data_IF_293351626177
#
_entry.id   IF_293351626177
#
_cell.length_a   1.000
_cell.length_b   1.000
_cell.length_c   1.000
_cell.angle_alpha   90.00
_cell.angle_beta   90.00
_cell.angle_gamma   90.00
#
_symmetry.space_group_name_H-M   'P 1'
#
loop_
_entity.id
_entity.type
_entity.pdbx_description
1 polymer ?
#
# COMPACT_ATOMS: atom_id res chain seq x y z
N UNK A 1 -2.68 -23.86 -16.27
CA UNK A 1 -2.08 -24.24 -15.55
C UNK A 1 -2.44 -23.03 -14.20
N UNK A 2 -2.67 -23.46 -12.89
CA UNK A 2 -2.90 -22.88 -11.67
C UNK A 2 -1.35 -22.90 -11.18
N UNK A 3 -0.80 -21.55 -11.18
CA UNK A 3 0.82 -21.18 -11.02
C UNK A 3 0.59 -21.42 -9.09
N UNK A 4 1.82 -21.85 -8.51
CA UNK A 4 1.74 -22.05 -7.05
C UNK A 4 1.46 -20.37 -6.15
N UNK A 5 1.41 -19.74 -6.77
CA UNK A 5 1.28 -18.33 -5.79
C UNK A 5 -0.23 -18.28 -6.39
N UNK A 6 -0.83 -18.56 -7.23
CA UNK A 6 -2.17 -18.99 -7.42
C UNK A 6 -3.16 -19.71 -6.09
N UNK A 7 -2.66 -20.82 -6.19
CA UNK A 7 -2.66 -21.66 -5.17
C UNK A 7 -2.54 -21.24 -3.75
N UNK A 8 -1.42 -20.70 -3.78
CA UNK A 8 -1.04 -20.08 -2.40
C UNK A 8 -2.28 -18.99 -1.83
N UNK A 9 -2.26 -18.02 -2.90
CA UNK A 9 -3.57 -17.30 -2.60
C UNK A 9 -4.65 -17.84 -2.37
N UNK A 10 -5.64 -18.53 -3.22
CA UNK A 10 -6.72 -18.77 -2.83
C UNK A 10 -7.22 -19.88 -1.66
N UNK A 11 -5.71 -20.62 -1.66
CA UNK A 11 -5.90 -21.25 -0.15
C UNK A 11 -6.40 -20.46 0.78
N UNK A 12 -5.72 -19.00 1.31
CA UNK A 12 -6.08 -18.16 2.05
C UNK A 12 -6.97 -17.42 1.71
N UNK A 13 -7.75 -17.49 0.47
CA UNK A 13 -9.17 -16.76 0.20
C UNK A 13 -9.92 -17.85 1.09
N UNK A 14 -9.91 -18.92 0.78
CA UNK A 14 -11.13 -20.27 0.97
C UNK A 14 -11.43 -20.25 2.62
N UNK A 15 -10.26 -19.21 3.32
CA UNK A 15 -11.14 -19.90 4.94
C UNK A 15 -11.47 -17.92 5.34
N UNK A 16 -11.48 -16.69 4.39
CA UNK A 16 -11.56 -15.72 4.51
C UNK A 16 -13.12 -15.66 4.43
N UNK A 17 -13.24 -16.17 2.94
CA UNK A 17 -15.33 -16.46 2.96
C UNK A 17 -15.84 -17.00 3.99
N UNK A 18 -15.57 -17.79 4.62
CA UNK A 18 -15.73 -19.00 5.71
C UNK A 18 -16.27 -17.65 6.99
N UNK A 19 -15.26 -16.54 6.67
CA UNK A 19 -15.49 -15.18 8.11
C UNK A 19 -16.01 -14.05 7.86
N UNK A 20 -17.26 -14.07 7.00
CA UNK A 20 -18.00 -13.42 6.76
C UNK A 20 -18.51 -12.43 8.23
N UNK A 21 -18.06 -11.99 8.39
CA UNK A 21 -17.86 -10.35 9.35
C UNK A 21 -19.82 -10.13 9.26
N UNK A 22 -20.89 -10.88 9.62
CA UNK A 22 -21.97 -10.10 9.98
C UNK A 22 -21.63 -8.71 10.39
N UNK A 23 -20.93 -7.97 9.94
CA UNK A 23 -21.26 -6.95 10.14
C UNK A 23 -22.67 -6.26 9.32
N UNK A 24 -23.50 -5.96 10.61
CA UNK A 24 -24.60 -5.01 10.09
C UNK A 24 -24.16 -3.73 10.04
N UNK A 25 -23.97 -3.25 8.84
CA UNK A 25 -24.42 -2.50 8.24
C UNK A 25 -25.37 -2.35 7.19
N UNK A 26 -25.63 -0.64 7.62
CA UNK A 26 -27.13 -0.60 7.02
C UNK A 26 -27.33 0.31 5.24
N UNK A 27 -26.27 0.32 4.74
CA UNK A 27 -26.01 0.45 3.52
C UNK A 27 -25.25 -0.77 2.44
N UNK A 28 -26.68 -1.00 1.56
CA UNK A 28 -26.41 -1.82 0.36
C UNK A 28 -25.15 -2.44 -0.58
N UNK A 29 -23.95 -1.81 -0.34
CA UNK A 29 -22.75 -1.25 -1.26
C UNK A 29 -22.14 -2.48 -0.92
N UNK A 30 -21.24 -3.02 -1.97
CA UNK A 30 -20.15 -3.98 -1.89
C UNK A 30 -19.08 -3.45 -1.22
N UNK A 31 -18.67 -4.39 0.06
CA UNK A 31 -17.45 -3.82 0.86
C UNK A 31 -16.28 -4.82 0.19
N UNK A 32 -15.04 -4.33 0.14
CA UNK A 32 -14.16 -4.72 -0.14
C UNK A 32 -13.68 -5.85 1.14
N UNK A 33 -14.05 -7.09 0.64
CA UNK A 33 -13.34 -7.95 2.01
C UNK A 33 -11.88 -8.22 2.21
N UNK A 34 -10.95 -7.92 1.15
CA UNK A 34 -9.44 -8.10 0.67
C UNK A 34 -8.58 -6.85 0.37
N UNK A 35 -7.83 -6.48 1.93
CA UNK A 35 -6.56 -5.33 1.75
C UNK A 35 -5.96 -5.93 0.95
N UNK A 36 -5.16 -5.72 0.23
CA UNK A 36 -3.60 -5.57 -0.16
C UNK A 36 -2.70 -4.27 -0.44
N UNK A 37 -1.38 -4.57 0.73
CA UNK A 37 -0.97 -3.32 0.68
C UNK A 37 -0.29 -3.14 -0.65
N UNK A 38 -0.18 -1.99 -1.33
CA UNK A 38 0.06 -1.80 -2.58
C UNK A 38 1.19 -1.00 -2.95
N UNK A 39 2.15 -1.25 -2.98
CA UNK A 39 3.85 -0.44 -3.58
C UNK A 39 4.15 0.08 -4.99
N UNK A 40 2.49 -0.60 -5.78
CA UNK A 40 3.19 -0.57 -7.42
C UNK A 40 3.99 -1.23 -7.47
N UNK A 41 5.26 -2.01 -6.82
CA UNK A 41 5.91 -2.77 -7.74
C UNK A 41 5.23 -4.25 -7.85
N UNK A 42 6.36 -4.83 -8.68
CA UNK A 42 5.80 -5.75 -9.33
C UNK A 42 5.18 -7.14 -8.81
N UNK A 43 5.48 -7.48 -7.48
CA UNK A 43 5.26 -8.58 -6.76
C UNK A 43 3.72 -7.85 -6.02
N UNK A 44 3.58 -6.60 -6.01
CA UNK A 44 2.16 -6.32 -4.97
C UNK A 44 1.59 -6.31 -5.60
N UNK A 45 1.62 -5.87 -7.85
CA UNK A 45 0.84 -6.13 -8.66
C UNK A 45 0.32 -7.34 -9.00
N UNK A 46 1.64 -8.52 -9.23
CA UNK A 46 1.18 -9.29 -9.47
C UNK A 46 0.33 -10.06 -8.55
N UNK A 47 0.06 -10.27 -7.05
CA UNK A 47 -0.79 -10.55 -5.53
C UNK A 47 -1.87 -9.89 -6.29
N UNK A 48 -2.11 -8.79 -6.64
CA UNK A 48 -3.49 -8.05 -7.11
C UNK A 48 -3.86 -8.86 -7.96
N UNK A 49 -3.32 -8.77 -9.33
CA UNK A 49 -4.05 -9.42 -10.35
C UNK A 49 -4.33 -10.99 -9.66
N UNK A 50 -3.54 -11.76 -9.47
CA UNK A 50 -4.14 -12.73 -8.99
C UNK A 50 -5.18 -13.50 -8.03
N UNK A 51 -5.35 -12.30 -6.52
CA UNK A 51 -6.44 -12.27 -6.18
C UNK A 51 -7.74 -11.76 -6.89
N UNK A 52 -7.82 -10.93 -8.08
CA UNK A 52 -8.68 -10.76 -8.93
C UNK A 52 -9.14 -12.07 -9.11
N UNK A 53 -8.54 -12.61 -9.91
CA UNK A 53 -8.78 -14.38 -10.33
C UNK A 53 -8.96 -14.97 -9.15
N UNK A 54 -9.07 -14.94 -8.36
CA UNK A 54 -9.43 -15.55 -7.00
C UNK A 54 -10.71 -15.73 -6.10
N UNK A 55 -10.91 -14.09 -6.16
CA UNK A 55 -12.33 -13.64 -5.32
C UNK A 55 -13.28 -14.06 -6.21
N UNK A 56 -14.76 -14.04 -5.66
CA UNK A 56 -15.71 -14.57 -6.23
C UNK A 56 -16.45 -13.05 -6.88
N UNK A 57 -16.57 -12.94 -7.78
CA UNK A 57 -17.25 -12.08 -9.17
C UNK A 57 -18.17 -11.16 -8.16
N UNK A 58 -18.17 -9.54 -8.27
CA UNK A 58 -18.56 -8.66 -7.65
C UNK A 58 -17.98 -7.94 -6.04
N UNK A 59 -17.14 -8.88 -5.41
CA UNK A 59 -16.08 -8.64 -4.59
C UNK A 59 -15.12 -7.17 -4.82
N UNK A 60 -14.99 -6.22 -4.39
CA UNK A 60 -14.23 -5.37 -4.38
C UNK A 60 -13.02 -5.50 -4.00
N UNK A 61 -11.74 -5.08 -4.44
CA UNK A 61 -10.40 -5.49 -3.98
C UNK A 61 -9.48 -3.88 -3.60
N UNK A 62 -9.22 -3.74 -2.15
CA UNK A 62 -8.73 -2.78 -1.53
C UNK A 62 -7.11 -2.22 -1.68
N UNK A 63 -6.75 -1.73 -2.92
CA UNK A 63 -4.81 -1.68 -2.92
C UNK A 63 -4.95 -0.42 -1.97
N UNK A 64 -4.00 -0.51 -0.80
CA UNK A 64 -3.50 0.45 -0.04
C UNK A 64 -2.36 0.63 -0.28
N UNK A 65 -2.17 1.90 -0.92
CA UNK A 65 -0.70 2.89 -1.05
C UNK A 65 -0.67 3.20 0.45
N UNK A 66 1.05 3.36 0.73
CA UNK A 66 1.28 3.85 1.98
C UNK A 66 1.98 4.62 1.68
N UNK A 67 2.20 6.07 2.08
CA UNK A 67 3.47 7.27 1.82
C UNK A 67 3.55 7.91 2.78
N UNK A 68 4.98 7.95 3.39
CA UNK A 68 5.41 9.23 4.79
C UNK A 68 5.06 10.73 4.01
N UNK A 69 4.92 11.55 5.05
CA UNK A 69 4.88 13.08 4.43
C UNK A 69 6.83 13.40 5.29
N UNK A 70 7.47 13.52 4.23
CA UNK A 70 8.63 14.22 4.18
C UNK A 70 8.51 15.44 4.75
N UNK A 71 8.85 16.15 5.81
CA UNK A 71 8.48 17.08 6.25
C UNK A 71 10.28 18.19 5.40
N UNK A 72 9.82 18.49 5.06
CA UNK A 72 10.90 19.66 4.19
C UNK A 72 11.42 20.57 5.45
N UNK A 73 12.89 20.17 5.91
CA UNK A 73 13.46 21.24 7.06
C UNK A 73 13.95 22.47 5.71
N UNK A 74 12.85 23.89 5.53
CA UNK A 74 13.12 24.76 4.82
C UNK A 74 12.68 26.02 6.43
N UNK A 75 14.00 25.81 7.04
CA UNK A 75 14.02 27.24 7.98
C UNK A 75 15.30 27.51 7.74
N UNK A 76 15.34 28.69 7.25
CA UNK A 76 16.85 29.32 7.18
C UNK A 76 17.68 29.69 8.24
N UNK A 77 18.72 29.28 8.80
CA UNK A 77 19.78 29.89 9.72
C UNK A 77 21.43 29.80 8.78
N UNK A 78 21.53 31.05 8.88
CA UNK A 78 23.64 30.96 8.14
C UNK A 78 24.50 30.02 9.22
N UNK A 79 24.59 28.95 9.45
CA UNK A 79 25.78 28.96 9.99
C UNK A 79 26.60 27.64 9.14
N UNK A 80 27.74 27.73 9.01
CA UNK A 80 28.75 27.21 8.38
C UNK A 80 28.87 25.67 9.39
N UNK A 81 29.70 24.89 8.45
CA UNK A 81 30.58 24.00 8.23
C UNK A 81 30.19 22.59 9.47
N UNK A 82 29.85 21.68 8.79
CA UNK A 82 30.45 20.46 9.07
C UNK A 82 29.86 18.89 8.26
N UNK A 83 30.94 18.28 7.22
CA UNK A 83 30.82 17.07 6.99
C UNK A 83 30.52 15.71 7.59
N UNK A 84 29.27 15.11 7.57
CA UNK A 84 29.22 13.39 7.67
C UNK A 84 27.66 13.37 6.94
N UNK A 85 27.81 12.87 5.44
CA UNK A 85 26.12 12.43 5.12
C UNK A 85 26.75 11.30 5.11
N UNK A 86 26.16 10.22 6.44
CA UNK A 86 26.03 8.82 6.53
C UNK A 86 25.18 8.75 7.56
N UNK A 87 23.88 8.44 6.64
CA UNK A 87 22.86 7.75 6.87
C UNK A 87 21.17 8.50 5.51
N UNK A 88 21.38 6.74 5.02
CA UNK A 88 20.13 7.03 4.35
C UNK A 88 19.75 8.15 3.36
N UNK A 89 19.83 8.35 2.36
CA UNK A 89 19.03 9.57 1.60
C UNK A 89 17.72 9.02 1.87
N UNK A 90 17.12 10.40 2.46
CA UNK A 90 15.36 10.52 3.10
C UNK A 90 15.50 11.32 1.76
N UNK A 91 14.94 10.56 0.58
CA UNK A 91 14.78 11.72 -0.68
C UNK A 91 13.52 12.55 -0.41
N UNK A 92 13.46 13.24 -0.71
CA UNK A 92 12.90 14.70 -0.04
C UNK A 92 12.19 14.96 -1.43
N UNK A 93 11.02 14.69 -1.25
CA UNK A 93 9.75 14.63 -1.92
C UNK A 93 8.75 16.45 -2.31
N UNK A 94 8.44 16.88 -2.93
CA UNK A 94 7.68 18.12 -2.61
C UNK A 94 6.41 18.02 -1.76
N UNK A 95 5.81 16.47 -2.37
CA UNK A 95 4.18 16.05 -2.05
C UNK A 95 4.44 15.14 -1.83
N UNK A 96 4.16 14.36 -0.72
CA UNK A 96 3.60 13.16 -0.56
C UNK A 96 3.39 11.86 -2.29
N UNK A 97 2.50 13.22 -2.98
CA UNK A 97 2.03 12.59 -4.24
C UNK A 97 3.31 12.12 -4.98
N UNK A 98 4.67 12.74 -4.59
CA UNK A 98 5.77 12.43 -5.87
C UNK A 98 6.74 11.60 -4.94
N UNK A 99 5.77 10.50 -3.94
CA UNK A 99 6.52 9.54 -3.67
C UNK A 99 6.74 8.73 -4.65
N UNK A 100 7.87 7.61 -4.56
CA UNK A 100 8.29 7.46 -5.72
C UNK A 100 7.50 5.80 -5.91
N UNK A 101 7.05 5.28 -4.64
CA UNK A 101 6.13 4.38 -4.42
C UNK A 101 4.71 4.57 -5.26
N UNK A 102 3.72 6.33 -4.87
CA UNK A 102 2.72 6.15 -4.56
C UNK A 102 2.77 6.45 -6.49
N UNK A 103 4.18 7.02 -6.92
CA UNK A 103 3.96 7.02 -8.42
C UNK A 103 3.56 6.08 -9.44
N UNK A 104 4.44 4.81 -8.77
CA UNK A 104 4.42 3.13 -9.07
C UNK A 104 2.90 2.54 -9.00
N UNK A 105 2.42 3.17 -7.78
CA UNK A 105 0.82 2.49 -7.64
C UNK A 105 -0.08 3.08 -8.50
N UNK A 106 0.11 4.74 -8.60
CA UNK A 106 -1.08 4.54 -9.63
C UNK A 106 -0.62 4.20 -11.14
N UNK A 107 0.65 4.25 -11.48
CA UNK A 107 1.28 3.57 -12.88
C UNK A 107 0.76 2.09 -12.77
N UNK A 108 0.54 1.43 -11.74
CA UNK A 108 0.47 -0.39 -12.12
C UNK A 108 -1.38 -0.20 -11.43
N UNK A 109 -2.09 0.68 -10.99
CA UNK A 109 -3.03 0.72 -11.03
C UNK A 109 -3.96 0.65 -12.17
N UNK A 110 -3.55 1.28 -13.02
CA UNK A 110 -4.17 1.71 -14.84
C UNK A 110 -3.92 0.72 -15.30
N UNK A 111 -2.76 -0.16 -14.94
CA UNK A 111 -2.40 -1.85 -15.95
C UNK A 111 -3.08 -2.62 -15.22
N UNK A 112 -3.73 -2.41 -13.39
CA UNK A 112 -4.20 -3.25 -13.31
C UNK A 112 -5.47 -3.18 -14.14
N UNK A 113 -6.75 -1.84 -14.04
CA UNK A 113 -7.65 -1.79 -14.38
C UNK A 113 -7.72 -1.96 -16.23
N UNK A 114 -6.84 -1.85 -17.15
CA UNK A 114 -6.49 -2.10 -18.36
C UNK A 114 -6.78 -3.85 -18.39
N UNK A 115 -6.10 -4.26 -17.48
CA UNK A 115 -5.91 -5.93 -17.70
C UNK A 115 -7.10 -6.49 -17.46
N UNK A 116 -7.99 -5.98 -16.44
CA UNK A 116 -9.72 -6.36 -16.29
C UNK A 116 -10.28 -5.05 -16.26
N UNK A 117 -11.03 -4.94 -16.46
CA UNK A 117 -12.41 -3.68 -16.63
C UNK A 117 -13.76 -4.08 -16.13
N UNK A 118 -13.45 -5.23 -15.61
CA UNK A 118 -14.85 -5.78 -14.94
C UNK A 118 -14.34 -6.13 -13.31
N UNK A 119 -12.85 -6.04 -12.98
CA UNK A 119 -12.20 -5.78 -11.70
C UNK A 119 -12.78 -4.85 -11.12
N UNK A 120 -13.70 -5.24 -10.05
CA UNK A 120 -13.72 -4.03 -8.77
C UNK A 120 -12.31 -3.51 -7.95
N UNK A 121 -11.54 -2.47 -8.35
CA UNK A 121 -10.18 -1.82 -7.38
C UNK A 121 -10.65 -0.80 -6.97
N UNK A 122 -10.28 -0.58 -5.50
CA UNK A 122 -10.44 0.87 -5.15
C UNK A 122 -8.72 1.17 -4.94
N UNK A 123 -7.99 2.38 -5.46
CA UNK A 123 -7.22 2.15 -4.74
C UNK A 123 -7.41 4.22 -3.68
N UNK A 124 -6.94 3.03 -2.25
CA UNK A 124 -6.84 4.12 -0.97
C UNK A 124 -5.22 4.47 -0.78
N UNK A 125 -5.16 6.14 -1.13
CA UNK A 125 -3.85 6.27 -0.74
C UNK A 125 -3.60 7.11 0.66
N UNK A 126 -2.69 6.07 1.23
CA UNK A 126 -2.84 6.22 2.67
C UNK A 126 -1.46 7.64 3.21
N UNK A 127 -1.74 8.96 3.73
CA UNK A 127 -0.93 9.63 4.24
C UNK A 127 -0.29 9.59 5.26
N UNK A 128 0.95 9.33 5.74
CA UNK A 128 1.22 9.11 7.54
C UNK A 128 2.26 10.24 7.46
N UNK A 129 1.16 10.89 8.78
CA UNK A 129 2.16 12.21 8.97
C UNK A 129 3.28 11.78 10.44
N UNK A 130 4.65 12.49 10.00
CA UNK A 130 5.66 12.20 10.83
C UNK A 130 5.62 12.64 12.43
N UNK A 131 4.55 13.41 13.23
CA UNK A 131 4.30 13.48 14.39
C UNK A 131 3.95 12.22 15.26
N UNK A 132 3.85 11.17 14.40
CA UNK A 132 3.53 10.03 15.57
C UNK A 132 4.80 8.82 15.58
N UNK A 133 5.74 9.23 14.77
CA UNK A 133 6.86 8.02 14.48
C UNK A 133 8.12 8.46 15.73
N UNK A 134 7.91 9.93 16.28
CA UNK A 134 8.99 9.97 17.44
C UNK A 134 8.72 9.80 18.30
N UNK A 135 7.79 8.97 19.19
CA UNK A 135 7.61 8.56 20.26
C UNK A 135 8.34 6.65 20.62
N UNK A 136 8.46 6.26 19.40
CA UNK A 136 9.07 4.74 19.62
C UNK A 136 10.78 4.57 19.14
N UNK A 137 11.04 5.83 19.20
CA UNK A 137 12.52 6.08 18.89
C UNK A 137 13.62 5.93 20.38
N UNK A 138 12.83 5.06 21.31
CA UNK A 138 13.21 4.27 22.87
C UNK A 138 13.44 2.59 22.78
N UNK A 139 14.66 2.36 22.84
CA UNK A 139 15.08 0.80 23.17
C UNK A 139 15.34 0.31 21.37
N UNK A 140 16.56 0.27 21.16
CA UNK A 140 17.00 -0.33 19.94
C UNK A 140 18.14 -1.04 21.06
N UNK A 141 17.72 -1.83 21.70
CA UNK A 141 18.67 -3.24 22.57
C UNK A 141 19.00 -3.76 21.37
N UNK A 142 20.72 -4.17 21.36
CA UNK A 142 21.51 -5.02 20.78
C UNK A 142 21.35 -6.22 21.51
N UNK A 143 20.94 -7.34 20.47
CA UNK A 143 20.90 -8.94 20.97
C UNK A 143 21.88 -8.88 19.56
#
# INVERSE_FOLDING_TARGET
MKTFLQQAIAKRFGSISQLSIKSFDVCSCPQAQVGILFSGGLDSTAVAALTDKCILIGHPIDLINVAFQHLRQNDRSNKKHCKTIDSASYQIYASPNDAPDRQTALSSFEDLRRLNSNGHWHLILSQIFTNHLQSDKGEETCL
#
